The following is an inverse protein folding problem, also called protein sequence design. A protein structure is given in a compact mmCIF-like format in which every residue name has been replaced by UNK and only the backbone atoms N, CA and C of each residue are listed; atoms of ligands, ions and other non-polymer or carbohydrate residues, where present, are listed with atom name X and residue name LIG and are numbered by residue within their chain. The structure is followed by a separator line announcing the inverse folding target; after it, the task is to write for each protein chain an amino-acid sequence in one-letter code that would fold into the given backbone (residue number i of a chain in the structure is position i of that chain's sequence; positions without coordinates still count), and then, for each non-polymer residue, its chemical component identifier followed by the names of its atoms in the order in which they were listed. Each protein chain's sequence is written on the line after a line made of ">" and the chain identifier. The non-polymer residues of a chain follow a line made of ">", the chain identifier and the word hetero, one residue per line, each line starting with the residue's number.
data_IF_569837648475
#
_entry.id   IF_569837648475
#
_cell.length_a   1.000
_cell.length_b   1.000
_cell.length_c   1.000
_cell.angle_alpha   90.00
_cell.angle_beta   90.00
_cell.angle_gamma   90.00
#
_symmetry.space_group_name_H-M   'P 1'
#
loop_
_entity.id
_entity.type
_entity.pdbx_description
1 polymer ?
#
# COMPACT_ATOMS: atom_id res chain seq x y z
N UNK A 1 -14.65 -1.57 26.08
CA UNK A 1 -13.87 -2.25 25.04
C UNK A 1 -14.10 -0.67 23.87
N UNK A 2 -13.40 -0.25 23.55
CA UNK A 2 -13.16 1.19 23.01
C UNK A 2 -13.72 0.50 21.40
N UNK A 3 -14.63 0.48 20.63
CA UNK A 3 -14.83 0.04 19.46
C UNK A 3 -14.30 1.11 18.17
N UNK A 4 -13.12 1.11 17.50
CA UNK A 4 -13.08 1.97 16.72
C UNK A 4 -13.49 1.93 15.36
N UNK A 5 -14.51 2.94 14.79
CA UNK A 5 -15.66 2.94 14.16
C UNK A 5 -14.90 2.35 12.63
N UNK A 6 -15.08 1.89 11.69
CA UNK A 6 -14.77 2.19 10.34
C UNK A 6 -14.80 3.37 9.80
N UNK A 7 -15.54 4.16 10.32
CA UNK A 7 -15.63 5.67 9.64
C UNK A 7 -14.10 6.53 10.50
N UNK A 8 -13.90 6.51 11.69
CA UNK A 8 -13.31 6.74 12.69
C UNK A 8 -11.44 6.29 11.68
N UNK A 9 -11.53 5.34 11.47
CA UNK A 9 -10.35 4.45 11.24
C UNK A 9 -9.98 5.41 9.54
N UNK A 10 -11.20 5.70 8.57
CA UNK A 10 -10.92 5.75 7.36
C UNK A 10 -10.72 7.27 7.56
N UNK A 11 -10.74 7.92 8.66
CA UNK A 11 -10.73 9.66 8.76
C UNK A 11 -9.35 9.64 9.23
N UNK A 12 -8.85 8.65 10.14
CA UNK A 12 -7.37 8.68 10.51
C UNK A 12 -6.40 8.29 9.34
N UNK A 13 -6.44 7.57 8.45
CA UNK A 13 -5.52 7.09 7.22
C UNK A 13 -6.20 7.82 6.60
N UNK A 14 -6.94 8.82 6.20
CA UNK A 14 -7.18 9.23 5.36
C UNK A 14 -7.51 8.27 3.70
N UNK A 15 -8.05 7.33 4.13
CA UNK A 15 -8.79 6.31 2.96
C UNK A 15 -10.05 6.12 2.61
N UNK A 16 -10.19 6.11 1.33
CA UNK A 16 -11.82 5.41 1.19
C UNK A 16 -11.86 3.86 1.70
N UNK A 17 -13.27 4.19 2.02
CA UNK A 17 -13.46 2.35 2.10
C UNK A 17 -13.27 1.67 0.75
N UNK A 18 -13.65 2.59 -0.35
CA UNK A 18 -13.53 1.48 -1.63
C UNK A 18 -11.91 1.40 -1.80
N UNK A 19 -10.85 2.23 -1.41
CA UNK A 19 -9.47 1.98 -1.57
C UNK A 19 -9.15 0.57 -0.53
N UNK A 20 -9.77 0.30 0.74
CA UNK A 20 -9.48 -0.55 1.89
C UNK A 20 -10.24 -1.87 1.23
N UNK A 21 -11.27 -1.95 0.31
CA UNK A 21 -12.14 -2.71 -0.35
C UNK A 21 -10.78 -3.26 -1.43
N UNK A 22 -10.23 -2.54 -2.43
CA UNK A 22 -9.50 -3.15 -3.69
C UNK A 22 -7.92 -3.73 -2.58
N UNK A 23 -7.79 -2.95 -1.63
CA UNK A 23 -6.35 -3.77 -1.14
C UNK A 23 -6.68 -4.94 -0.44
N UNK A 24 -7.82 -5.09 0.27
CA UNK A 24 -8.27 -6.46 0.79
C UNK A 24 -8.27 -7.27 -0.17
N UNK A 25 -8.88 -7.09 -1.34
CA UNK A 25 -8.95 -8.22 -2.36
C UNK A 25 -7.84 -8.50 -2.75
N UNK A 26 -6.95 -7.85 -2.94
CA UNK A 26 -6.03 -7.66 -3.71
C UNK A 26 -4.90 -9.07 -2.48
N UNK A 27 -4.92 -9.04 -1.52
CA UNK A 27 -4.21 -9.74 -0.62
C UNK A 27 -4.63 -11.17 -0.60
N UNK A 28 -6.49 -11.13 -0.85
CA UNK A 28 -6.95 -12.67 -0.46
C UNK A 28 -6.50 -13.20 -1.93
N UNK A 29 -6.45 -12.07 -3.16
CA UNK A 29 -6.33 -13.02 -4.53
C UNK A 29 -4.57 -13.51 -4.07
N UNK A 30 -4.17 -13.01 -3.91
CA UNK A 30 -2.22 -12.79 -3.69
C UNK A 30 -1.74 -14.26 -2.37
N UNK A 31 -2.96 -14.24 -1.75
CA UNK A 31 -2.89 -15.13 -0.12
C UNK A 31 -2.93 -16.49 -1.03
N UNK A 32 -3.78 -16.50 -1.65
CA UNK A 32 -4.27 -17.93 -2.40
C UNK A 32 -3.59 -18.61 -3.26
N UNK A 33 -2.42 -17.21 -4.12
CA UNK A 33 -1.70 -17.86 -5.27
C UNK A 33 -0.37 -18.00 -4.52
N UNK A 34 0.00 -17.28 -3.28
CA UNK A 34 0.89 -17.63 -2.11
C UNK A 34 0.93 -19.72 -2.03
N UNK A 35 -0.58 -19.62 -1.26
CA UNK A 35 -0.89 -21.40 -0.49
C UNK A 35 -0.59 -21.85 -1.99
N UNK A 36 -0.66 -21.83 -3.24
CA UNK A 36 -0.53 -22.72 -3.88
C UNK A 36 0.79 -23.17 -4.62
N UNK A 37 1.61 -21.91 -4.61
CA UNK A 37 2.99 -21.78 -4.35
C UNK A 37 3.77 -22.60 -3.33
N UNK A 38 3.19 -22.12 -2.36
CA UNK A 38 3.73 -23.07 -0.68
C UNK A 38 4.01 -24.73 -0.98
N UNK A 39 2.49 -25.31 -1.45
CA UNK A 39 2.20 -26.63 -1.70
C UNK A 39 2.91 -27.41 -3.52
N UNK A 40 3.78 -26.28 -3.89
CA UNK A 40 4.04 -27.08 -5.18
C UNK A 40 3.08 -26.90 -6.14
N UNK A 41 2.07 -26.90 -6.05
CA UNK A 41 1.36 -26.81 -7.38
C UNK A 41 1.11 -26.07 -8.03
N UNK A 42 2.04 -25.44 -8.07
CA UNK A 42 2.32 -24.06 -9.17
C UNK A 42 3.98 -23.97 -9.44
N UNK A 43 4.78 -23.66 -10.26
CA UNK A 43 6.38 -22.89 -10.44
C UNK A 43 5.92 -21.53 -10.36
N UNK A 44 5.02 -20.88 -10.06
CA UNK A 44 5.42 -19.57 -10.05
C UNK A 44 6.39 -18.83 -9.70
N UNK A 45 6.78 -17.88 -9.82
CA UNK A 45 7.75 -16.53 -8.95
C UNK A 45 7.45 -15.82 -7.95
N UNK A 46 8.01 -15.74 -7.14
CA UNK A 46 7.38 -14.94 -5.76
C UNK A 46 7.00 -13.74 -6.09
N UNK A 47 7.61 -13.21 -7.61
CA UNK A 47 7.32 -11.64 -7.66
C UNK A 47 5.31 -11.84 -8.30
N UNK A 48 5.40 -13.07 -9.18
CA UNK A 48 3.76 -13.12 -9.68
C UNK A 48 2.98 -13.17 -8.62
N UNK A 49 3.15 -14.06 -7.83
CA UNK A 49 2.74 -14.27 -6.49
C UNK A 49 2.08 -12.74 -5.80
N UNK A 50 2.77 -11.63 -6.08
CA UNK A 50 2.68 -10.49 -5.09
C UNK A 50 1.78 -9.77 -6.40
N UNK A 51 2.20 -9.93 -7.90
CA UNK A 51 1.16 -9.33 -8.63
C UNK A 51 0.07 -8.85 -8.66
N UNK A 52 -0.70 -9.53 -7.83
CA UNK A 52 -2.43 -8.96 -7.57
C UNK A 52 -2.61 -7.54 -6.63
N UNK A 53 -1.64 -7.87 -6.03
CA UNK A 53 -1.27 -6.42 -4.48
C UNK A 53 -0.73 -5.14 -5.17
N UNK A 54 0.25 -5.47 -6.38
CA UNK A 54 0.51 -4.39 -7.01
C UNK A 54 -0.31 -4.15 -8.01
N UNK A 55 -1.47 -4.23 -8.75
CA UNK A 55 -2.31 -4.84 -9.42
C UNK A 55 -3.54 -3.43 -8.29
N UNK A 56 -3.27 -3.95 -7.58
CA UNK A 56 -4.27 -3.44 -6.59
C UNK A 56 -4.17 -1.93 -6.09
N UNK A 57 -3.04 -1.78 -5.51
CA UNK A 57 -1.98 -0.52 -5.68
C UNK A 57 -2.34 0.25 -7.22
N UNK A 58 -1.97 -0.34 -8.01
CA UNK A 58 -2.09 0.72 -9.08
C UNK A 58 -3.17 1.02 -9.35
N UNK A 59 -4.50 0.40 -9.55
CA UNK A 59 -6.14 0.74 -9.21
C UNK A 59 -6.27 1.95 -8.47
N UNK A 60 -5.90 1.38 -7.26
CA UNK A 60 -6.65 2.67 -6.71
C UNK A 60 -5.69 4.02 -7.03
N UNK A 61 -3.91 3.83 -6.85
CA UNK A 61 -3.83 5.41 -7.87
C UNK A 61 -4.06 6.11 -8.93
N UNK A 62 -5.04 4.83 -9.85
CA UNK A 62 -5.89 5.35 -10.68
C UNK A 62 -7.09 5.96 -10.29
N UNK A 63 -7.79 5.60 -9.40
CA UNK A 63 -9.00 6.13 -8.66
C UNK A 63 -8.93 7.64 -8.01
N UNK A 64 -7.88 7.82 -7.36
CA UNK A 64 -7.45 8.83 -6.77
C UNK A 64 -7.09 9.79 -8.09
N UNK A 65 -6.51 9.64 -9.34
CA UNK A 65 -6.15 10.04 -9.92
C UNK A 65 -7.03 10.67 -10.98
N UNK A 66 -8.09 9.68 -11.06
CA UNK A 66 -9.77 10.46 -11.68
C UNK A 66 -10.33 11.84 -10.65
N UNK A 67 -10.22 11.24 -9.33
CA UNK A 67 -11.01 12.13 -8.36
C UNK A 67 -10.06 13.65 -8.31
N UNK A 68 -8.99 13.36 -8.39
CA UNK A 68 -7.96 14.77 -9.28
C UNK A 68 -8.72 15.70 -10.13
N UNK A 69 -8.55 14.78 -11.05
CA UNK A 69 -9.21 15.32 -12.33
C UNK A 69 -10.38 16.02 -12.72
N UNK A 70 -11.41 15.51 -12.02
CA UNK A 70 -12.34 15.76 -11.51
C UNK A 70 -12.78 17.26 -11.07
N UNK A 71 -11.76 17.03 -9.59
CA UNK A 71 -12.05 18.13 -8.96
C UNK A 71 -11.39 19.33 -9.61
N UNK A 72 -10.32 19.31 -10.38
CA UNK A 72 -9.78 20.31 -11.43
C UNK A 72 -10.40 20.66 -12.22
N UNK A 73 -11.73 19.71 -13.06
CA UNK A 73 -12.16 20.08 -14.04
C UNK A 73 -13.23 21.20 -13.52
N UNK A 74 -14.20 20.06 -12.76
CA UNK A 74 -15.73 20.38 -12.25
C UNK A 74 -15.29 21.53 -11.31
N UNK A 75 -14.69 21.98 -10.17
CA UNK A 75 -14.71 22.45 -8.57
C UNK A 75 -13.99 23.90 -8.97
N UNK A 76 -12.57 23.73 -9.54
CA UNK A 76 -11.94 24.72 -10.43
C UNK A 76 -11.43 25.25 -9.18
N UNK A 77 -11.14 24.18 -8.39
CA UNK A 77 -10.59 24.37 -6.98
C UNK A 77 -9.05 23.27 -7.31
N UNK A 78 -7.98 23.98 -7.00
CA UNK A 78 -6.50 23.79 -7.08
C UNK A 78 -5.91 23.08 -5.80
N UNK A 79 -5.77 24.20 -4.91
CA UNK A 79 -5.08 23.89 -3.92
C UNK A 79 -5.12 23.46 -2.78
N UNK A 80 -6.42 22.83 -2.52
CA UNK A 80 -6.94 21.51 -1.24
C UNK A 80 -6.76 20.39 -1.81
N UNK A 81 -7.72 19.93 -3.09
CA UNK A 81 -7.37 18.68 -3.60
C UNK A 81 -5.84 18.42 -3.83
N UNK A 82 -4.96 18.85 -4.31
CA UNK A 82 -3.57 18.79 -4.88
C UNK A 82 -2.75 18.53 -3.62
N UNK A 83 -2.65 19.11 -2.58
CA UNK A 83 -2.24 18.49 -1.40
C UNK A 83 -2.68 17.18 -0.97
N UNK A 84 -3.99 17.15 -0.98
CA UNK A 84 -4.52 15.64 -0.64
C UNK A 84 -3.66 14.37 -1.44
N UNK A 85 -4.14 14.55 -2.72
CA UNK A 85 -3.48 13.58 -3.84
C UNK A 85 -1.89 13.59 -3.82
N UNK A 86 -0.98 14.73 -3.64
CA UNK A 86 0.47 14.56 -3.32
C UNK A 86 0.48 13.42 -2.11
N UNK A 87 -0.06 13.85 -0.85
CA UNK A 87 0.15 12.88 0.16
C UNK A 87 -0.52 11.49 -0.26
N UNK A 88 -1.25 11.09 -0.70
CA UNK A 88 -2.12 9.65 -0.76
C UNK A 88 -1.06 9.19 -1.95
N UNK A 89 -0.48 10.05 -2.87
CA UNK A 89 1.02 9.12 -4.08
C UNK A 89 2.10 9.03 -3.12
N UNK A 90 2.45 9.85 -2.42
CA UNK A 90 3.49 9.53 -1.31
C UNK A 90 3.20 8.58 -0.98
N UNK A 91 2.27 8.25 0.31
CA UNK A 91 1.60 6.88 0.88
C UNK A 91 1.37 5.45 0.00
N UNK A 92 1.21 5.65 -1.55
CA UNK A 92 1.30 4.46 -2.18
C UNK A 92 2.54 4.24 -2.29
N UNK A 93 3.40 4.99 -3.05
CA UNK A 93 4.95 5.34 -3.52
C UNK A 93 5.47 4.18 -2.35
N UNK A 94 5.27 4.60 -0.79
CA UNK A 94 5.98 4.21 0.16
C UNK A 94 6.05 2.27 0.27
N UNK A 95 4.29 2.43 0.02
CA UNK A 95 4.00 0.71 0.07
C UNK A 95 3.99 0.26 -1.06
N UNK A 96 4.38 0.76 -2.37
CA UNK A 96 5.07 -0.01 -3.31
C UNK A 96 6.18 -0.14 -3.36
N UNK A 97 7.11 0.43 -2.57
CA UNK A 97 8.69 0.59 -2.34
C UNK A 97 9.21 -0.47 -1.16
N UNK A 98 8.10 -0.56 -0.32
CA UNK A 98 8.20 -1.74 0.78
C UNK A 98 8.21 -3.01 0.37
N UNK A 99 6.85 -2.83 -0.60
CA UNK A 99 6.56 -4.08 -1.25
C UNK A 99 7.82 -4.78 -2.20
N UNK A 100 8.04 -3.92 -2.90
CA UNK A 100 8.74 -4.26 -3.77
C UNK A 100 10.40 -4.99 -2.99
N UNK A 101 10.93 -4.06 -2.15
CA UNK A 101 11.97 -4.57 -1.27
C UNK A 101 11.78 -5.67 -0.57
N UNK A 102 10.73 -5.64 -0.40
CA UNK A 102 10.52 -7.43 0.88
C UNK A 102 10.59 -8.95 -0.37
N UNK A 103 9.52 -8.11 -1.48
CA UNK A 103 9.65 -9.78 -2.42
C UNK A 103 11.12 -9.59 -2.86
N UNK A 104 11.75 -9.04 -3.17
CA UNK A 104 13.11 -8.88 -3.92
C UNK A 104 14.05 -9.63 -2.64
N UNK A 105 13.60 -9.56 -1.49
CA UNK A 105 14.56 -10.00 -0.12
C UNK A 105 14.13 -11.10 -0.53
N UNK A 106 12.67 -11.93 -0.63
CA UNK A 106 11.81 -13.37 -0.40
C UNK A 106 12.42 -14.06 -1.26
N UNK A 107 12.68 -13.47 -2.88
CA UNK A 107 12.89 -13.82 -3.81
C UNK A 107 14.66 -14.35 -3.73
N UNK A 108 15.03 -13.84 -3.83
CA UNK A 108 16.63 -13.95 -3.37
C UNK A 108 17.22 -14.59 -2.18
N UNK A 109 16.23 -15.17 -1.48
CA UNK A 109 16.71 -16.06 0.15
C UNK A 109 16.21 -17.11 -0.30
N UNK A 110 14.82 -17.10 -1.21
CA UNK A 110 14.06 -18.64 -1.24
C UNK A 110 14.59 -19.11 -2.25
N UNK A 111 14.27 -18.84 -3.27
CA UNK A 111 14.59 -18.70 -4.82
C UNK A 111 15.60 -19.27 -5.46
N UNK A 112 17.02 -18.28 -5.33
CA UNK A 112 18.01 -17.97 -5.90
C UNK A 112 19.09 -18.32 -4.67
N UNK A 113 18.68 -19.08 -3.81
CA UNK A 113 19.57 -19.43 -2.26
C UNK A 113 21.04 -18.70 -2.56
N UNK A 114 20.94 -17.55 -3.02
CA UNK A 114 22.18 -16.50 -2.36
C UNK A 114 21.78 -16.20 -1.06
N UNK A 115 23.23 -16.67 -0.51
CA UNK A 115 23.43 -15.84 1.03
C UNK A 115 23.99 -14.14 0.75
N UNK A 116 22.47 -13.76 1.36
CA UNK A 116 22.77 -12.10 1.86
C UNK A 116 22.75 -11.60 0.28
N UNK A 117 21.75 -11.15 -0.10
CA UNK A 117 21.28 -9.75 -0.49
C UNK A 117 21.43 -8.72 1.04
N UNK A 118 22.58 -8.46 0.98
CA UNK A 118 22.84 -7.45 2.15
C UNK A 118 22.35 -6.04 2.73
N UNK A 119 21.12 -6.40 1.97
CA UNK A 119 20.34 -5.55 2.18
C UNK A 119 19.32 -5.97 4.20
N UNK A 120 19.87 -4.79 5.03
CA UNK A 120 19.68 -4.94 6.11
C UNK A 120 17.93 -5.11 6.11
N UNK A 121 17.35 -6.02 7.13
CA UNK A 121 16.08 -5.23 7.75
C UNK A 121 15.81 -4.47 7.75
N UNK A 122 16.44 -3.67 8.51
CA UNK A 122 16.32 -2.22 8.69
C UNK A 122 15.93 -1.54 7.74
N UNK A 123 16.54 -1.54 6.39
CA UNK A 123 16.61 -0.69 5.12
C UNK A 123 15.13 -0.83 4.53
N UNK A 124 14.52 -2.44 4.84
CA UNK A 124 13.49 -2.44 3.88
C UNK A 124 12.63 -2.29 4.65
N UNK A 125 12.48 -2.37 5.88
CA UNK A 125 11.36 -1.64 7.15
C UNK A 125 11.33 -0.04 7.34
N UNK A 126 12.16 0.52 6.44
CA UNK A 126 12.25 1.81 6.40
C UNK A 126 10.94 2.55 6.19
N UNK A 127 10.47 2.29 3.97
CA UNK A 127 9.48 3.10 4.16
C UNK A 127 8.18 2.89 5.10
N UNK A 128 8.17 2.17 5.82
CA UNK A 128 6.67 1.05 6.54
C UNK A 128 7.14 2.73 7.91
N UNK A 129 8.27 2.52 8.37
CA UNK A 129 8.70 3.08 9.51
C UNK A 129 8.04 4.86 8.85
N UNK A 130 8.29 5.73 7.83
CA UNK A 130 8.40 6.67 7.65
C UNK A 130 6.96 6.88 7.73
N UNK A 131 5.92 5.47 7.01
CA UNK A 131 4.46 5.68 6.60
C UNK A 131 3.68 5.60 8.15
N UNK A 132 4.61 4.86 9.30
CA UNK A 132 3.84 5.38 10.57
C UNK A 132 4.10 6.35 11.26
N UNK A 133 5.13 7.06 10.96
CA UNK A 133 5.47 8.24 11.13
C UNK A 133 4.32 9.55 10.68
N UNK A 134 4.39 9.31 9.40
CA UNK A 134 2.76 10.10 8.86
C UNK A 134 1.73 9.92 9.19
N UNK A 135 1.14 8.65 9.24
CA UNK A 135 -0.10 8.34 9.70
C UNK A 135 -0.49 8.85 11.78
N UNK A 136 1.29 8.69 12.44
CA UNK A 136 1.19 9.57 13.59
C UNK A 136 0.65 10.80 13.48
N UNK A 137 1.38 11.50 12.90
CA UNK A 137 1.14 12.88 12.80
C UNK A 137 -0.30 13.18 12.48
N UNK A 138 -0.40 12.56 11.23
CA UNK A 138 -2.12 12.79 11.02
C UNK A 138 -3.50 12.20 11.83
N UNK A 139 -3.19 11.33 13.00
CA UNK A 139 -3.60 11.02 13.53
C UNK A 139 -3.92 12.54 14.64
N UNK A 140 -3.18 12.79 15.15
CA UNK A 140 -2.81 13.87 16.16
C UNK A 140 -3.42 15.00 15.70
N UNK A 141 -3.24 15.61 14.40
CA UNK A 141 -4.30 16.72 13.73
C UNK A 141 -5.65 16.51 13.46
N UNK A 142 -6.12 15.22 13.24
CA UNK A 142 -7.44 15.03 12.97
C UNK A 142 -8.20 14.61 14.29
N UNK A 143 -7.34 14.10 15.37
CA UNK A 143 -7.85 14.22 17.13
C UNK A 143 -7.95 16.10 17.91
N UNK A 144 -7.09 17.14 17.06
CA UNK A 144 -7.60 17.69 17.48
C UNK A 144 -8.19 19.23 17.07
N UNK A 145 -8.77 18.45 15.90
CA UNK A 145 -9.98 19.47 15.33
C UNK A 145 -11.48 19.38 15.77
#
# INVERSE_FOLDING_TARGET
>A
MVYISLREFTTWLDVTVFELWIHFASILVSSVLLFLKLHNFMTISYQWVAAPIFIGIAFVAYFIFIIYMRSCVDYKDYRGPTLKVVFNMIRLTLLTSFLYLLINKISGELENSEVANQNTYSFIFTPIWILLFLWCAQICRATSS
#
